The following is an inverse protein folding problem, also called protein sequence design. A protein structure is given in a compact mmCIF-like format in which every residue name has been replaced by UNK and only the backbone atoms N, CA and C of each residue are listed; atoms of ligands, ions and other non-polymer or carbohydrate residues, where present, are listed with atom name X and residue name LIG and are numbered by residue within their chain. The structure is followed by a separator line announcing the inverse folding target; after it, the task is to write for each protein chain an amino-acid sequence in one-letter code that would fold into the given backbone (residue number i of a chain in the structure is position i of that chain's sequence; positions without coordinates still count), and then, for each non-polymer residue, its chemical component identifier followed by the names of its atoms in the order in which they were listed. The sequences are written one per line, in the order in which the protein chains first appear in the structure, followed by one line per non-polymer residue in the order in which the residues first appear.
data_IF_051880879762
#
_entry.id   IF_051880879762
#
_cell.length_a   1.000
_cell.length_b   1.000
_cell.length_c   1.000
_cell.angle_alpha   90.00
_cell.angle_beta   90.00
_cell.angle_gamma   90.00
#
_symmetry.space_group_name_H-M   'P 1'
#
loop_
_entity.id
_entity.type
_entity.pdbx_description
1 polymer ?
#
# COMPACT_ATOMS: atom_id res chain seq x y z
N UNK A 1 1.03 -2.51 17.24
CA UNK A 1 0.35 -1.32 16.80
C UNK A 1 1.30 -0.36 15.73
N UNK A 2 2.43 -0.87 14.79
CA UNK A 2 2.87 0.04 14.78
C UNK A 2 2.72 0.55 13.53
N UNK A 3 1.53 0.45 12.99
CA UNK A 3 0.83 1.11 11.83
C UNK A 3 0.18 2.14 11.91
N UNK A 4 -0.37 1.94 13.16
CA UNK A 4 -1.39 3.27 13.52
C UNK A 4 -0.97 4.04 14.16
N UNK A 5 0.20 4.31 14.82
CA UNK A 5 0.78 4.70 16.20
C UNK A 5 0.58 6.69 15.66
N UNK A 6 0.11 7.00 14.92
CA UNK A 6 -0.63 8.47 14.32
C UNK A 6 -2.02 8.59 14.86
N UNK A 7 -2.73 7.89 14.88
CA UNK A 7 -4.37 8.07 15.62
C UNK A 7 -4.53 8.08 16.67
N UNK A 8 -5.61 8.87 17.06
CA UNK A 8 -6.18 8.98 18.18
C UNK A 8 -6.61 7.91 19.14
N UNK A 9 -6.16 8.02 20.23
CA UNK A 9 -6.32 7.09 21.95
C UNK A 9 -7.12 6.39 21.44
N UNK A 10 -8.74 7.18 21.40
CA UNK A 10 -9.97 6.19 21.61
C UNK A 10 -10.03 5.40 20.11
N UNK A 11 -9.40 5.88 18.84
CA UNK A 11 -9.38 4.74 17.76
C UNK A 11 -8.24 3.83 17.98
N UNK A 12 -7.16 3.95 18.71
CA UNK A 12 -6.27 2.67 19.16
C UNK A 12 -6.97 1.95 19.83
N UNK A 13 -7.99 2.04 21.02
CA UNK A 13 -8.36 1.52 22.23
C UNK A 13 -9.40 0.78 21.28
N UNK A 14 -10.45 1.39 20.57
CA UNK A 14 -11.12 0.38 19.51
C UNK A 14 -10.71 -0.88 18.77
N UNK A 15 -9.45 -0.32 18.14
CA UNK A 15 -8.81 -1.20 17.28
C UNK A 15 -8.07 -1.99 18.33
N UNK A 16 -7.01 -2.13 19.32
CA UNK A 16 -7.24 -3.16 20.98
C UNK A 16 -8.16 -3.76 20.80
N UNK A 17 -9.29 -3.76 21.13
CA UNK A 17 -10.29 -3.85 21.52
C UNK A 17 -11.04 -5.49 20.89
N UNK A 18 -10.98 -4.90 19.31
CA UNK A 18 -11.43 -5.45 18.15
C UNK A 18 -10.01 -6.98 17.53
N UNK A 19 -8.91 -6.34 18.00
CA UNK A 19 -7.67 -7.44 17.70
C UNK A 19 -7.81 -8.34 18.86
N UNK A 20 -8.12 -8.11 20.24
CA UNK A 20 -8.10 -8.61 21.36
C UNK A 20 -9.51 -9.65 20.84
N UNK A 21 -10.39 -9.46 20.53
CA UNK A 21 -11.40 -9.90 20.34
C UNK A 21 -11.43 -11.16 18.97
N UNK A 22 -10.36 -10.82 18.28
CA UNK A 22 -10.24 -11.84 17.43
C UNK A 22 -10.89 -11.42 16.31
N UNK A 23 -11.80 -9.97 16.12
CA UNK A 23 -12.71 -9.49 15.39
C UNK A 23 -12.31 -9.13 14.20
N UNK A 24 -11.25 -8.66 14.39
CA UNK A 24 -9.99 -7.67 12.74
C UNK A 24 -10.41 -8.02 11.97
N UNK A 25 -10.14 -9.09 11.48
CA UNK A 25 -9.56 -10.12 10.47
C UNK A 25 -11.23 -10.27 9.53
N UNK A 26 -12.38 -10.36 10.66
CA UNK A 26 -14.31 -10.61 9.86
C UNK A 26 -13.99 -9.08 9.16
N UNK A 27 -14.12 -8.29 10.03
CA UNK A 27 -13.97 -6.68 9.75
C UNK A 27 -14.13 -6.25 8.65
N UNK A 28 -12.82 -6.77 7.79
CA UNK A 28 -12.12 -6.18 6.87
C UNK A 28 -12.84 -6.99 5.84
N UNK A 29 -12.29 -8.56 6.14
CA UNK A 29 -13.21 -9.45 5.45
C UNK A 29 -14.55 -8.96 4.76
N UNK A 30 -15.19 -8.75 5.42
CA UNK A 30 -16.58 -8.16 5.27
C UNK A 30 -17.02 -7.26 4.67
N UNK A 31 -15.72 -5.83 5.17
CA UNK A 31 -15.70 -4.48 4.34
C UNK A 31 -15.43 -4.38 2.58
N UNK A 32 -14.58 -5.52 2.32
CA UNK A 32 -13.24 -5.48 1.58
C UNK A 32 -13.66 -6.94 0.93
N UNK A 33 -14.39 -7.92 0.81
CA UNK A 33 -15.14 -9.01 0.40
C UNK A 33 -13.87 -9.65 -0.92
N UNK A 34 -13.21 -8.91 -1.91
CA UNK A 34 -12.84 -9.27 -2.50
C UNK A 34 -11.16 -9.33 -2.72
N UNK A 35 -10.29 -10.02 -3.88
CA UNK A 35 -9.20 -9.67 -4.14
C UNK A 35 -8.64 -9.62 -5.22
N UNK A 36 -8.16 -8.62 -5.49
CA UNK A 36 -7.32 -8.48 -6.63
C UNK A 36 -6.69 -9.32 -7.85
N UNK A 37 -7.02 -9.31 -9.17
CA UNK A 37 -6.38 -10.05 -10.04
C UNK A 37 -4.74 -9.55 -10.52
N UNK A 38 -4.40 -8.42 -10.15
CA UNK A 38 -2.98 -8.05 -9.81
C UNK A 38 -1.76 -8.94 -9.28
N UNK A 39 -1.33 -9.85 -9.82
CA UNK A 39 -0.60 -11.21 -9.69
C UNK A 39 0.83 -10.83 -9.98
N UNK A 40 1.42 -9.96 -11.31
CA UNK A 40 2.46 -10.10 -11.28
C UNK A 40 3.26 -8.52 -11.72
N UNK A 41 4.49 -8.90 -11.84
CA UNK A 41 5.12 -7.60 -11.68
C UNK A 41 4.47 -6.87 -13.30
N UNK A 42 4.28 -7.64 -14.07
CA UNK A 42 3.69 -6.89 -15.32
C UNK A 42 2.23 -6.57 -15.08
N UNK A 43 1.46 -6.98 -14.36
CA UNK A 43 -0.09 -6.78 -14.02
C UNK A 43 0.32 -5.61 -13.34
N UNK A 44 1.08 -5.28 -12.49
CA UNK A 44 1.21 -4.15 -11.76
C UNK A 44 1.70 -2.69 -12.46
N UNK A 45 2.99 -3.36 -13.58
CA UNK A 45 3.02 -2.27 -13.90
C UNK A 45 1.98 -1.93 -15.07
N UNK A 46 1.32 -2.80 -15.86
CA UNK A 46 -0.03 -2.29 -16.16
C UNK A 46 -0.66 -1.40 -16.13
N UNK A 47 -1.46 -1.87 -14.52
CA UNK A 47 -2.34 -1.16 -13.31
C UNK A 47 -1.58 -0.09 -12.98
N UNK A 48 -0.65 0.33 -12.80
CA UNK A 48 -0.05 1.16 -12.27
C UNK A 48 0.39 2.41 -13.28
N UNK A 49 0.59 1.95 -14.58
CA UNK A 49 0.81 3.24 -16.12
C UNK A 49 -0.74 3.39 -15.98
N UNK A 50 -1.53 2.68 -16.52
CA UNK A 50 -2.96 3.01 -16.28
C UNK A 50 -3.34 4.51 -15.80
N UNK A 51 -3.32 3.94 -13.99
CA UNK A 51 -3.33 5.32 -13.26
C UNK A 51 -2.90 6.73 -13.44
N UNK A 52 -1.62 6.59 -13.70
CA UNK A 52 -0.71 7.63 -14.21
C UNK A 52 -0.61 8.15 -15.27
N UNK A 53 -1.16 7.31 -15.86
CA UNK A 53 -2.30 8.21 -17.26
C UNK A 53 -2.82 8.52 -17.23
N UNK A 54 -4.08 8.56 -16.19
CA UNK A 54 -5.02 9.09 -15.98
C UNK A 54 -5.03 10.34 -15.58
N UNK A 55 -4.35 10.34 -14.24
CA UNK A 55 -4.02 11.49 -13.32
C UNK A 55 -2.95 12.36 -13.59
N UNK A 56 -1.40 11.70 -14.01
CA UNK A 56 -0.61 12.30 -13.76
C UNK A 56 0.55 12.05 -15.31
N UNK A 57 -0.49 12.41 -16.39
CA UNK A 57 -0.04 12.63 -17.65
C UNK A 57 1.27 13.03 -18.05
N UNK A 58 1.57 14.16 -17.12
CA UNK A 58 3.02 14.77 -17.41
C UNK A 58 4.12 14.59 -16.74
N UNK A 59 3.65 13.73 -15.50
CA UNK A 59 4.58 12.73 -14.50
C UNK A 59 5.88 12.26 -15.77
N UNK A 60 6.76 12.17 -15.11
CA UNK A 60 7.85 11.02 -15.54
C UNK A 60 7.55 9.68 -16.05
N UNK A 61 8.23 8.87 -16.81
CA UNK A 61 7.98 7.75 -16.68
C UNK A 61 8.23 6.74 -15.79
N UNK A 62 7.62 5.64 -15.50
CA UNK A 62 7.84 4.60 -15.03
C UNK A 62 8.96 3.69 -15.19
N UNK A 63 10.24 3.60 -14.59
CA UNK A 63 11.38 3.00 -15.07
C UNK A 63 10.86 1.47 -14.67
N UNK A 64 10.71 1.05 -13.66
CA UNK A 64 10.78 -0.26 -12.90
C UNK A 64 9.04 -0.18 -11.72
N UNK A 65 8.13 -1.07 -11.96
CA UNK A 65 7.16 -1.21 -11.25
C UNK A 65 7.27 -2.92 -11.10
N UNK A 66 7.01 -3.13 -9.55
CA UNK A 66 6.97 -4.46 -9.59
C UNK A 66 6.56 -4.70 -7.98
N UNK A 67 6.51 -6.36 -7.28
CA UNK A 67 6.40 -7.05 -6.18
C UNK A 67 7.64 -7.11 -5.31
N UNK A 68 7.65 -6.75 -4.30
CA UNK A 68 9.30 -7.05 -3.57
C UNK A 68 9.13 -7.77 -1.92
N UNK A 69 9.19 -9.34 -2.35
CA UNK A 69 9.41 -9.27 -0.92
C UNK A 69 9.87 -9.49 0.44
N UNK A 70 10.87 -8.57 0.39
CA UNK A 70 12.00 -7.96 1.36
C UNK A 70 10.63 -6.76 2.10
N UNK A 71 9.67 -6.30 1.24
CA UNK A 71 9.09 -5.02 1.87
C UNK A 71 7.89 -5.55 2.97
N UNK A 72 7.75 -7.55 2.92
CA UNK A 72 7.08 -7.68 3.46
C UNK A 72 7.37 -7.63 5.03
N UNK A 73 8.75 -7.34 5.70
CA UNK A 73 8.96 -7.37 6.95
C UNK A 73 9.23 -6.16 7.23
N UNK A 74 9.38 -4.93 6.23
CA UNK A 74 9.90 -3.72 6.44
C UNK A 74 8.99 -2.92 7.19
N UNK A 75 9.25 -1.58 7.85
CA UNK A 75 8.36 -0.80 8.98
C UNK A 75 8.26 0.26 8.42
N UNK A 76 8.00 -0.11 6.98
CA UNK A 76 7.72 0.72 6.18
C UNK A 76 6.09 0.14 4.81
N UNK A 77 5.26 -0.75 5.62
CA UNK A 77 4.38 -1.17 4.95
C UNK A 77 3.11 -0.61 4.03
N UNK A 78 3.64 1.00 4.14
CA UNK A 78 2.27 1.74 3.44
C UNK A 78 2.86 2.69 2.24
N UNK A 79 4.24 2.18 2.21
CA UNK A 79 5.03 3.26 0.71
C UNK A 79 6.05 3.23 1.31
N UNK A 80 7.03 2.41 0.52
CA UNK A 80 8.69 2.40 0.64
C UNK A 80 8.78 3.57 -0.34
N UNK A 81 9.32 4.96 0.02
CA UNK A 81 9.88 6.09 -0.24
C UNK A 81 10.18 5.73 -1.42
N UNK A 82 9.30 6.49 -2.84
CA UNK A 82 9.77 5.88 -4.44
C UNK A 82 10.99 7.32 -4.51
N UNK A 83 12.16 6.61 -4.49
CA UNK A 83 13.56 7.06 -4.80
C UNK A 83 14.64 6.46 -3.99
N UNK A 84 15.17 5.33 -4.83
CA UNK A 84 16.19 4.75 -4.80
C UNK A 84 16.84 5.53 -6.03
N UNK A 85 17.28 6.60 -5.87
CA UNK A 85 18.18 7.20 -6.40
C UNK A 85 19.40 6.62 -6.95
N UNK A 86 20.14 5.75 -7.97
CA UNK A 86 21.54 5.57 -7.48
C UNK A 86 22.33 6.27 -8.50
N UNK A 87 23.40 6.64 -8.56
CA UNK A 87 24.07 7.18 -8.71
C UNK A 87 25.22 6.23 -9.81
N UNK A 88 24.93 6.51 -10.88
CA UNK A 88 26.14 5.91 -11.49
C UNK A 88 26.57 6.74 -12.79
N UNK A 89 28.03 6.91 -12.56
CA UNK A 89 29.26 7.48 -13.70
C UNK A 89 28.32 9.15 -13.83
N UNK A 90 28.44 9.79 -12.47
CA UNK A 90 28.66 11.31 -12.72
C UNK A 90 27.40 12.07 -13.43
N UNK A 91 26.28 11.56 -14.17
CA UNK A 91 25.48 11.75 -14.44
C UNK A 91 24.14 11.15 -13.72
N UNK A 92 23.33 12.16 -12.88
CA UNK A 92 22.27 11.63 -12.27
C UNK A 92 20.99 11.66 -13.22
N UNK A 93 20.71 10.55 -14.06
CA UNK A 93 19.37 9.95 -14.05
C UNK A 93 18.27 9.51 -13.16
N UNK A 94 18.06 10.15 -12.24
CA UNK A 94 16.73 9.61 -11.51
C UNK A 94 15.95 8.65 -11.87
N UNK A 95 15.97 7.62 -11.91
CA UNK A 95 14.67 6.46 -12.64
C UNK A 95 14.22 6.50 -11.50
N UNK A 96 12.79 6.21 -12.05
CA UNK A 96 11.23 6.00 -11.03
C UNK A 96 10.99 4.67 -11.03
N UNK A 97 11.29 4.09 -9.68
CA UNK A 97 11.08 2.74 -9.47
C UNK A 97 10.02 2.76 -8.39
N UNK A 98 8.83 1.92 -8.56
CA UNK A 98 7.50 1.82 -7.65
C UNK A 98 7.96 0.32 -7.36
N UNK A 99 7.86 0.11 -5.92
CA UNK A 99 7.27 -1.14 -5.42
C UNK A 99 6.48 -1.19 -4.34
N UNK A 100 5.82 -2.46 -4.53
CA UNK A 100 4.23 -2.80 -3.63
C UNK A 100 5.18 -3.80 -2.50
N UNK A 101 5.07 -4.08 -1.39
CA UNK A 101 5.13 -5.29 -0.53
C UNK A 101 4.53 -6.39 -1.56
N UNK A 102 5.32 -7.61 -1.04
CA UNK A 102 4.07 -8.92 -1.71
C UNK A 102 3.08 -9.69 -1.00
N UNK A 103 3.30 -9.13 0.12
CA UNK A 103 2.05 -9.57 0.48
C UNK A 103 0.52 -8.44 0.24
N UNK A 104 0.65 -8.11 -0.50
CA UNK A 104 -0.28 -7.13 -0.90
C UNK A 104 -0.93 -8.06 -2.64
N UNK A 105 -0.49 -8.62 -2.87
CA UNK A 105 -0.84 -9.78 -4.22
C UNK A 105 -2.27 -10.23 -3.35
N UNK A 106 -2.48 -10.51 -2.00
CA UNK A 106 -3.56 -10.75 -1.92
C UNK A 106 -4.64 -9.91 -1.04
N UNK A 107 -4.75 -8.94 -0.88
CA UNK A 107 -5.07 -7.68 -0.49
C UNK A 107 -6.36 -7.34 -1.74
N UNK A 108 -7.44 -6.83 -0.91
CA UNK A 108 -8.51 -6.20 -1.92
C UNK A 108 -7.74 -5.36 -2.67
N UNK A 109 -8.61 -4.85 -4.03
CA UNK A 109 -8.56 -4.43 -5.01
C UNK A 109 -8.22 -2.91 -4.10
N UNK A 110 -8.98 -2.40 -3.56
CA UNK A 110 -9.23 -1.07 -2.88
C UNK A 110 -7.62 -0.79 -2.32
N UNK A 111 -7.20 -1.80 -1.28
CA UNK A 111 -5.42 -1.48 -0.88
C UNK A 111 -4.82 -0.98 -1.95
N UNK A 112 -4.80 -2.09 -2.69
CA UNK A 112 -3.60 -2.05 -4.01
C UNK A 112 -3.65 -0.68 -4.40
N UNK A 113 -5.05 -0.16 -4.81
CA UNK A 113 -5.31 1.16 -5.80
C UNK A 113 -4.58 2.09 -4.92
N UNK A 114 -5.43 2.06 -3.36
CA UNK A 114 -4.61 2.97 -2.49
C UNK A 114 -2.75 3.29 -2.24
N UNK A 115 -2.51 2.53 -1.92
CA UNK A 115 -0.85 2.06 -2.24
C UNK A 115 -0.42 2.90 -3.15
N UNK A 116 -0.91 2.31 -4.85
CA UNK A 116 -0.11 2.50 -6.08
C UNK A 116 -0.87 4.14 -6.11
N UNK A 117 -1.76 4.83 -5.55
CA UNK A 117 -2.27 6.02 -5.45
C UNK A 117 -0.87 6.87 -4.80
N UNK A 118 -0.75 6.39 -3.42
CA UNK A 118 0.32 6.82 -2.87
C UNK A 118 1.65 7.08 -3.47
N UNK A 119 2.21 6.05 -4.07
CA UNK A 119 3.39 5.98 -4.87
C UNK A 119 3.45 6.42 -6.01
N UNK A 120 2.43 6.69 -6.59
CA UNK A 120 1.97 7.71 -7.29
C UNK A 120 1.89 9.48 -7.39
N UNK A 121 1.87 9.62 -6.32
CA UNK A 121 2.29 11.07 -5.90
C UNK A 121 3.59 11.25 -5.89
N UNK A 122 4.20 10.38 -4.99
CA UNK A 122 5.10 10.66 -4.86
C UNK A 122 6.21 10.86 -6.32
N UNK A 123 5.50 10.36 -7.37
CA UNK A 123 6.54 11.25 -8.45
C UNK A 123 6.42 12.41 -8.30
N UNK A 124 5.47 13.27 -8.09
CA UNK A 124 5.12 14.81 -7.71
C UNK A 124 5.80 15.15 -6.37
N UNK A 125 5.24 14.71 -5.20
CA UNK A 125 5.56 15.63 -4.11
C UNK A 125 6.15 14.25 -3.18
N UNK A 126 7.45 15.10 -2.77
CA UNK A 126 8.06 13.98 -1.73
C UNK A 126 7.76 13.64 -0.36
N UNK A 127 6.83 15.30 0.18
CA UNK A 127 6.76 14.67 1.52
C UNK A 127 4.91 14.50 1.55
N UNK A 128 4.96 14.31 2.75
CA UNK A 128 3.57 13.92 3.15
C UNK A 128 2.54 14.99 3.58
N UNK A 129 2.46 16.07 3.03
CA UNK A 129 2.33 17.23 3.35
C UNK A 129 0.75 17.35 2.70
N UNK A 130 0.14 18.31 2.61
CA UNK A 130 -1.14 19.38 2.14
C UNK A 130 -1.36 18.99 0.67
N UNK A 131 0.09 19.07 -0.21
CA UNK A 131 -0.11 19.14 -1.55
C UNK A 131 0.15 17.61 -1.83
N UNK A 132 0.60 16.67 -1.01
CA UNK A 132 0.39 15.44 -1.47
C UNK A 132 -0.73 15.17 -0.77
N UNK A 133 -1.36 14.73 0.31
CA UNK A 133 -2.51 14.34 0.61
C UNK A 133 -3.84 14.85 -0.50
N UNK A 134 -4.09 16.16 -0.92
CA UNK A 134 -4.63 16.58 -1.91
C UNK A 134 -4.26 15.77 -3.33
N UNK A 135 -2.86 15.46 -3.48
CA UNK A 135 -3.06 14.80 -5.13
C UNK A 135 -3.65 13.27 -4.64
N UNK A 136 -3.35 12.68 -3.73
CA UNK A 136 -3.58 11.63 -3.49
C UNK A 136 -5.40 11.71 -3.53
N UNK A 137 -6.38 12.40 -2.95
CA UNK A 137 -7.68 12.48 -2.72
C UNK A 137 -7.82 12.42 -4.95
N UNK A 138 -6.96 13.29 -5.12
CA UNK A 138 -7.44 13.48 -6.85
C UNK A 138 -7.61 12.55 -7.26
N UNK A 139 -6.64 11.57 -6.92
CA UNK A 139 -7.16 9.92 -7.44
C UNK A 139 -7.75 9.19 -7.17
N UNK A 140 -7.54 9.47 -5.88
CA UNK A 140 -8.70 8.61 -4.68
C UNK A 140 -9.65 9.29 -4.26
N UNK A 141 -10.75 9.71 -4.10
CA UNK A 141 -11.72 10.25 -3.24
C UNK A 141 -11.74 9.98 -2.24
N UNK A 142 -11.92 8.88 -1.76
CA UNK A 142 -11.54 7.96 -0.34
C UNK A 142 -10.70 7.65 0.20
N UNK A 143 -9.17 7.85 -0.37
CA UNK A 143 -7.84 8.01 -0.08
C UNK A 143 -7.32 8.14 1.42
N UNK A 144 -8.07 8.65 2.29
CA UNK A 144 -8.21 8.83 3.61
C UNK A 144 -8.65 7.78 4.44
N UNK A 145 -9.51 6.80 3.82
CA UNK A 145 -10.22 6.08 4.76
C UNK A 145 -9.39 4.79 4.36
N UNK A 146 -9.41 4.88 2.79
CA UNK A 146 -8.30 3.48 2.50
C UNK A 146 -6.92 3.49 3.16
N UNK A 147 -6.33 4.46 3.54
CA UNK A 147 -5.18 4.43 3.86
C UNK A 147 -5.24 4.09 5.41
N UNK A 148 -6.54 4.01 6.14
CA UNK A 148 -6.26 3.81 7.45
C UNK A 148 -6.95 2.71 7.27
N UNK A 149 -7.95 2.08 6.65
CA UNK A 149 -8.11 0.82 6.94
C UNK A 149 -6.75 -0.32 5.92
N UNK A 150 -6.04 -0.07 5.50
CA UNK A 150 -5.12 -0.35 4.87
C UNK A 150 -4.21 -0.64 5.79
N UNK A 151 -3.83 0.32 6.55
CA UNK A 151 -3.10 0.20 8.24
C UNK A 151 -3.48 -1.29 8.82
N UNK A 152 -4.92 -0.51 9.06
CA UNK A 152 -5.74 -1.79 10.12
C UNK A 152 -5.45 -2.91 9.34
N UNK A 153 -5.32 -3.73 8.07
CA UNK A 153 -4.90 -4.90 7.41
C UNK A 153 -3.85 -5.48 7.48
N UNK A 154 -2.87 -4.06 7.37
CA UNK A 154 -1.74 -4.54 7.92
C UNK A 154 -1.13 -5.20 9.28
N UNK A 155 -2.01 -4.13 10.47
CA UNK A 155 -1.74 -4.62 11.49
C UNK A 155 -2.70 -6.14 11.95
N UNK A 156 -3.46 -6.43 11.29
CA UNK A 156 -4.14 -8.20 11.32
C UNK A 156 -2.94 -8.75 10.76
N UNK A 157 -2.44 -8.53 9.25
CA UNK A 157 -1.62 -9.62 8.89
C UNK A 157 -0.42 -10.14 9.61
N UNK A 158 0.08 -8.76 10.59
CA UNK A 158 1.33 -9.00 11.53
C UNK A 158 0.63 -9.88 12.62
N UNK A 159 -0.58 -9.91 13.19
CA UNK A 159 -1.09 -10.21 14.67
C UNK A 159 -1.33 -11.85 13.84
N UNK A 160 -1.73 -11.89 12.46
CA UNK A 160 -2.16 -13.49 12.31
C UNK A 160 -0.83 -14.10 11.92
N UNK A 161 0.23 -13.71 11.69
CA UNK A 161 1.38 -14.19 11.35
C UNK A 161 1.99 -14.24 12.71
N UNK A 162 2.26 -13.68 13.65
CA UNK A 162 2.69 -13.73 14.72
C UNK A 162 2.05 -15.08 16.06
N UNK A 163 0.87 -15.28 15.45
CA UNK A 163 -0.45 -16.41 16.03
C UNK A 163 -0.30 -17.54 15.35
N UNK A 164 0.95 -17.68 13.89
CA UNK A 164 1.35 -19.14 13.74
C UNK A 164 0.10 -19.48 12.77
N UNK A 165 -0.96 -19.03 12.33
CA UNK A 165 -2.11 -19.16 11.41
C UNK A 165 -1.64 -18.92 10.32
N UNK A 166 -0.86 -19.99 9.66
CA UNK A 166 -0.85 -19.60 7.92
C UNK A 166 -1.96 -19.79 7.22
N UNK A 167 -1.79 -19.31 5.58
CA UNK A 167 -3.28 -18.83 5.41
C UNK A 167 -3.96 -20.25 5.34
N UNK A 168 -5.25 -20.53 5.20
CA UNK A 168 -5.78 -21.41 5.15
C UNK A 168 -6.03 -21.83 3.64
N UNK A 169 -5.19 -23.04 2.79
CA UNK A 169 -4.86 -23.08 1.43
C UNK A 169 -6.56 -23.39 1.70
N UNK A 170 -7.32 -23.31 0.97
CA UNK A 170 -8.32 -23.37 0.37
C UNK A 170 -8.47 -24.49 -0.94
N UNK A 171 -8.63 -25.50 -0.48
CA UNK A 171 -8.49 -26.44 -1.36
C UNK A 171 -9.96 -26.71 -1.93
N UNK A 172 -9.51 -26.88 -3.46
CA UNK A 172 -10.30 -26.57 -4.05
C UNK A 172 -9.11 -28.20 -5.30
#
# INVERSE_FOLDING_TARGET
MRFLGGYPANVLDQVRAMMAAGKLGEHIARRYPQRHTVQTDRALYDYTTELKQEYLRSAPPLHKVGYDARLDTAQHALGLHTAISRVQGGKLKAKKEIRVASLFKDAPPEFLRMIVVHELAHLKESDHNKAFYRLCEHMEPHYHQLEFDTRLYLAWRELDAAQGKAPAQSQL
#
